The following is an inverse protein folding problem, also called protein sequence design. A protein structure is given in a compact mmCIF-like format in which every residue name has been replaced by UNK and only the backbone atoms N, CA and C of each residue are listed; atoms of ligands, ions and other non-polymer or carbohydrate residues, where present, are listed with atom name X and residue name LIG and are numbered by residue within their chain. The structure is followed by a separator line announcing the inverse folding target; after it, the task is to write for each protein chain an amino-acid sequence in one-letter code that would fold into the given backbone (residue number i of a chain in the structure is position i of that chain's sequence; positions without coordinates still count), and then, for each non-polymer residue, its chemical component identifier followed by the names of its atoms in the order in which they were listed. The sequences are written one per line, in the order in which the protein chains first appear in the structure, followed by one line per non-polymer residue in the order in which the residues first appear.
data_IF_831908833538
#
_entry.id   IF_831908833538
#
_cell.length_a   1.000
_cell.length_b   1.000
_cell.length_c   1.000
_cell.angle_alpha   90.00
_cell.angle_beta   90.00
_cell.angle_gamma   90.00
#
_symmetry.space_group_name_H-M   'P 1'
#
loop_
_entity.id
_entity.type
_entity.pdbx_description
1 polymer ?
#
# COMPACT_ATOMS: atom_id res chain seq x y z
N UNK A 1 1.45 42.81 22.18
CA UNK A 1 2.18 41.44 22.43
C UNK A 1 1.33 40.73 21.31
N UNK A 2 2.31 40.40 20.10
CA UNK A 2 1.62 39.79 18.71
C UNK A 2 1.88 38.50 19.12
N UNK A 3 0.08 38.39 18.49
CA UNK A 3 -0.50 36.90 19.16
C UNK A 3 0.78 35.80 17.59
N UNK A 4 1.68 35.29 18.20
CA UNK A 4 1.90 34.04 17.04
C UNK A 4 0.79 33.36 16.57
N UNK A 5 0.24 33.04 15.44
CA UNK A 5 -0.72 32.05 15.18
C UNK A 5 0.31 31.24 14.46
N UNK A 6 0.35 30.06 14.66
CA UNK A 6 1.20 29.24 14.13
C UNK A 6 0.54 28.54 12.76
N UNK A 7 0.33 29.04 11.79
CA UNK A 7 -0.14 28.69 10.64
C UNK A 7 0.49 27.38 10.40
N UNK A 8 0.36 25.65 10.22
CA UNK A 8 0.49 24.71 9.97
C UNK A 8 1.22 24.53 8.48
N UNK A 9 2.39 24.24 8.43
CA UNK A 9 3.04 24.11 7.59
C UNK A 9 2.44 23.13 6.30
N UNK A 10 2.53 23.45 5.16
CA UNK A 10 1.06 23.49 4.46
C UNK A 10 1.86 21.37 3.59
N UNK A 11 2.61 20.91 4.18
CA UNK A 11 3.66 19.50 3.92
C UNK A 11 3.06 18.54 4.91
N UNK A 12 2.58 18.85 6.24
CA UNK A 12 2.45 17.48 7.03
C UNK A 12 1.15 16.74 6.53
N UNK A 13 0.94 16.76 5.41
CA UNK A 13 0.19 15.76 5.19
C UNK A 13 1.56 14.23 4.98
N UNK A 14 1.00 13.05 5.82
CA UNK A 14 1.72 12.40 6.20
C UNK A 14 2.74 11.33 5.41
N UNK A 15 4.02 11.54 6.06
CA UNK A 15 4.82 10.02 5.31
C UNK A 15 3.92 9.24 5.62
N UNK A 16 2.90 8.56 4.61
CA UNK A 16 1.90 7.58 4.92
C UNK A 16 3.16 6.55 4.80
N UNK A 17 3.61 6.00 5.49
CA UNK A 17 4.28 4.62 5.59
C UNK A 17 3.15 3.58 4.50
N UNK A 18 3.74 4.31 3.64
CA UNK A 18 3.14 2.92 2.50
C UNK A 18 3.63 1.24 3.30
N UNK A 19 2.89 0.64 3.63
CA UNK A 19 2.89 -0.80 4.24
C UNK A 19 4.05 -1.54 3.18
N UNK A 20 5.17 -1.50 3.17
CA UNK A 20 5.60 -2.52 2.40
C UNK A 20 4.86 -3.73 2.13
N UNK A 21 3.39 -3.72 1.67
CA UNK A 21 3.07 -4.83 1.31
C UNK A 21 3.57 -5.25 0.05
N UNK A 22 3.68 -6.81 -0.31
CA UNK A 22 4.55 -7.08 -1.69
C UNK A 22 3.50 -6.18 -2.61
N UNK A 23 4.61 -5.66 -3.57
CA UNK A 23 4.23 -4.79 -4.90
C UNK A 23 3.42 -5.53 -5.45
N UNK A 24 1.80 -4.53 -5.60
CA UNK A 24 0.55 -5.32 -6.04
C UNK A 24 0.95 -5.21 -8.04
N UNK A 25 1.81 -4.09 -8.10
CA UNK A 25 2.46 -4.39 -9.79
C UNK A 25 3.44 -5.65 -9.83
N UNK A 26 4.16 -6.37 -8.97
CA UNK A 26 4.84 -7.50 -8.66
C UNK A 26 4.23 -8.44 -9.22
N UNK A 27 2.96 -8.51 -8.14
CA UNK A 27 1.29 -9.47 -8.29
C UNK A 27 0.87 -9.82 -9.53
N UNK A 28 0.63 -8.54 -10.14
CA UNK A 28 0.01 -8.54 -11.52
C UNK A 28 1.16 -8.90 -12.70
N UNK A 29 2.21 -8.68 -12.26
CA UNK A 29 3.36 -9.72 -13.30
C UNK A 29 3.47 -11.25 -12.90
N UNK A 30 2.98 -11.53 -11.70
CA UNK A 30 3.35 -13.01 -10.97
C UNK A 30 2.17 -13.83 -12.29
N UNK A 31 3.42 -14.85 -12.90
CA UNK A 31 2.51 -16.06 -13.57
C UNK A 31 1.40 -16.70 -12.70
N UNK A 32 0.69 -17.47 -13.24
CA UNK A 32 -0.34 -18.19 -12.14
C UNK A 32 0.11 -18.92 -11.47
N UNK A 33 1.17 -19.71 -11.42
CA UNK A 33 1.89 -21.26 -10.79
C UNK A 33 3.00 -20.08 -9.99
N UNK A 34 3.64 -18.98 -9.88
CA UNK A 34 3.74 -18.18 -8.97
C UNK A 34 3.10 -17.40 -7.93
N UNK A 35 1.87 -17.07 -8.28
CA UNK A 35 0.32 -16.65 -7.05
C UNK A 35 -0.39 -17.72 -6.59
N UNK A 36 -0.15 -19.01 -7.18
CA UNK A 36 -0.44 -20.23 -6.25
C UNK A 36 0.64 -20.82 -5.11
N UNK A 37 1.77 -20.41 -5.81
CA UNK A 37 3.23 -20.59 -4.32
C UNK A 37 2.70 -19.54 -3.46
N UNK A 38 2.55 -18.39 -3.52
CA UNK A 38 2.12 -17.17 -2.86
C UNK A 38 1.07 -17.95 -2.24
N UNK A 39 0.15 -18.34 -2.68
CA UNK A 39 -1.25 -18.45 -1.98
C UNK A 39 -0.48 -19.89 -0.68
N UNK A 40 0.35 -20.75 -1.43
CA UNK A 40 0.89 -22.00 -0.55
C UNK A 40 1.71 -21.50 0.84
N UNK A 41 2.41 -20.43 0.29
CA UNK A 41 3.19 -20.00 1.43
C UNK A 41 2.76 -18.54 2.83
N UNK A 42 1.96 -17.60 1.57
CA UNK A 42 1.24 -16.64 2.37
C UNK A 42 0.22 -16.60 1.95
N UNK A 43 -1.10 -17.58 2.78
CA UNK A 43 -2.29 -17.28 2.10
C UNK A 43 -2.73 -15.68 2.74
N UNK A 44 -2.21 -14.85 3.86
CA UNK A 44 -2.36 -13.73 4.55
C UNK A 44 -2.03 -12.63 3.44
N UNK A 45 -1.16 -12.45 2.85
CA UNK A 45 -0.44 -11.76 1.85
C UNK A 45 -1.56 -11.86 0.33
N UNK A 46 -1.54 -13.36 -0.02
CA UNK A 46 -2.25 -13.46 -1.24
C UNK A 46 -3.39 -12.83 -1.23
N UNK A 47 -4.48 -13.39 0.28
CA UNK A 47 -5.61 -12.27 -0.16
C UNK A 47 -5.61 -11.05 0.20
N UNK A 48 -4.43 -9.84 0.99
CA UNK A 48 -4.81 -9.03 1.00
C UNK A 48 -4.49 -8.67 -0.73
N UNK A 49 -3.70 -8.81 -1.49
CA UNK A 49 -3.00 -8.57 -2.60
C UNK A 49 -3.98 -9.14 -3.96
N UNK A 50 -5.05 -10.22 -3.38
CA UNK A 50 -6.36 -10.13 -4.09
C UNK A 50 -7.70 -9.43 -4.19
N UNK A 51 -7.70 -9.12 -2.91
CA UNK A 51 -9.10 -8.03 -2.35
C UNK A 51 -8.71 -6.93 -2.52
N UNK A 52 -7.61 -5.87 -2.59
CA UNK A 52 -7.11 -4.65 -3.36
C UNK A 52 -7.86 -4.49 -4.60
N UNK A 53 -9.50 -4.14 -5.09
CA UNK A 53 -9.84 -3.64 -6.60
C UNK A 53 -8.69 -2.28 -6.72
N UNK A 54 -7.77 -2.55 -7.74
CA UNK A 54 -7.17 -1.18 -8.23
C UNK A 54 -7.61 -0.04 -8.20
N UNK A 55 -7.73 1.06 -7.32
CA UNK A 55 -8.50 2.47 -6.47
C UNK A 55 -7.84 3.58 -7.66
N UNK A 56 -8.24 2.74 -9.16
CA UNK A 56 -8.20 3.84 -10.16
C UNK A 56 -9.60 3.81 -10.27
N UNK A 57 -10.18 5.52 -9.95
CA UNK A 57 -11.61 6.33 -9.80
C UNK A 57 -11.00 7.53 -10.01
#
# INVERSE_FOLDING_TARGET
MEEHNPTPAPYAAGTGTVPVTPDRDAFERMGYRERLALKREDPAGYAALRQTPGNDR
#
